data_IF_491072677945
#
_entry.id   IF_491072677945
#
_cell.length_a   1.000
_cell.length_b   1.000
_cell.length_c   1.000
_cell.angle_alpha   90.00
_cell.angle_beta   90.00
_cell.angle_gamma   90.00
#
_symmetry.space_group_name_H-M   'P 1'
#
loop_
_entity.id
_entity.type
_entity.pdbx_description
1 polymer ?
#
# COMPACT_ATOMS: atom_id res chain seq x y z
N UNK A 1 -4.00 2.29 -12.61
CA UNK A 1 -4.57 1.10 -11.59
C UNK A 1 -5.95 1.41 -10.96
N UNK A 2 -6.68 0.50 -10.84
CA UNK A 2 -7.97 1.16 -9.91
C UNK A 2 -7.41 0.99 -8.27
N UNK A 3 -8.31 0.97 -7.71
CA UNK A 3 -7.95 0.73 -6.29
C UNK A 3 -7.45 -0.61 -6.02
N UNK A 4 -8.68 -1.67 -6.44
CA UNK A 4 -8.38 -2.62 -6.23
C UNK A 4 -7.00 -3.38 -6.70
N UNK A 5 -6.80 -3.29 -7.55
CA UNK A 5 -5.75 -3.76 -8.56
C UNK A 5 -4.29 -2.95 -7.42
N UNK A 6 -4.41 -1.64 -6.86
CA UNK A 6 -3.66 -0.87 -5.95
C UNK A 6 -3.23 -1.78 -5.04
N UNK A 7 -4.95 -2.05 -4.15
CA UNK A 7 -4.71 -3.27 -2.96
C UNK A 7 -3.51 -4.40 -3.27
N UNK A 8 -3.95 -5.15 -4.36
CA UNK A 8 -3.34 -5.71 -4.96
C UNK A 8 -1.78 -6.10 -4.61
N UNK A 9 -1.38 -5.00 -5.94
CA UNK A 9 -0.10 -4.76 -5.82
C UNK A 9 1.00 -4.62 -4.69
N UNK A 10 0.09 -4.20 -3.42
CA UNK A 10 0.44 -4.02 -2.17
C UNK A 10 0.70 -4.94 -1.68
N UNK A 11 -0.44 -6.62 -1.78
CA UNK A 11 -0.31 -7.63 -1.55
C UNK A 11 1.17 -7.87 -1.58
N UNK A 12 1.02 -8.09 -3.55
CA UNK A 12 2.59 -8.39 -3.60
C UNK A 12 3.64 -8.32 -3.50
N UNK A 13 3.72 -7.11 -3.70
CA UNK A 13 5.27 -6.06 -2.91
C UNK A 13 5.19 -6.73 -1.27
N UNK A 14 4.44 -6.94 -0.45
CA UNK A 14 4.66 -7.55 1.12
C UNK A 14 5.07 -8.87 0.85
N UNK A 15 4.49 -9.64 -0.24
CA UNK A 15 4.98 -11.14 -0.14
C UNK A 15 6.39 -10.82 -0.29
N UNK A 16 6.38 -10.42 -1.73
CA UNK A 16 8.04 -10.42 -2.10
C UNK A 16 9.33 -9.71 -1.13
N UNK A 17 8.72 -9.18 -0.59
CA UNK A 17 9.69 -8.55 0.57
C UNK A 17 9.92 -9.64 1.92
N UNK A 18 9.05 -9.86 2.11
CA UNK A 18 8.72 -11.10 2.84
C UNK A 18 9.79 -12.45 2.34
N UNK A 19 9.63 -12.91 1.04
CA UNK A 19 10.06 -13.73 0.69
C UNK A 19 11.81 -13.67 0.42
N UNK A 20 12.17 -12.31 0.10
CA UNK A 20 13.34 -11.95 -0.38
C UNK A 20 14.22 -12.03 1.41
N UNK A 21 13.44 -11.58 2.00
CA UNK A 21 13.93 -11.27 3.55
C UNK A 21 14.05 -12.88 4.15
N UNK A 22 13.58 -13.96 3.62
CA UNK A 22 13.64 -15.76 3.87
C UNK A 22 15.10 -15.79 3.70
N UNK A 23 15.20 -15.56 2.22
CA UNK A 23 16.31 -15.40 1.34
C UNK A 23 18.09 -15.00 1.90
N UNK A 24 17.70 -14.37 2.93
CA UNK A 24 18.35 -13.28 3.39
C UNK A 24 19.00 -11.75 2.27
N UNK A 25 18.02 -11.70 1.62
CA UNK A 25 17.60 -10.35 0.81
C UNK A 25 17.22 -9.39 1.34
N UNK A 26 17.79 -8.15 1.51
CA UNK A 26 16.88 -6.86 2.57
C UNK A 26 16.75 -5.75 1.30
N UNK A 27 15.34 -5.88 0.97
CA UNK A 27 14.56 -4.73 -0.05
C UNK A 27 14.60 -3.32 0.68
N UNK A 28 15.00 -2.15 0.32
CA UNK A 28 15.68 -1.17 1.09
C UNK A 28 14.45 -0.09 0.28
N UNK A 29 13.96 -0.50 -1.15
CA UNK A 29 13.58 0.77 -1.93
C UNK A 29 12.19 -0.17 -2.46
N UNK A 30 11.11 0.35 -2.83
CA UNK A 30 9.83 -0.24 -3.56
C UNK A 30 9.25 0.48 -4.35
N UNK A 31 8.98 0.58 -5.14
CA UNK A 31 7.38 1.27 -6.10
C UNK A 31 6.32 1.34 -6.66
N UNK A 32 5.33 1.18 -6.26
CA UNK A 32 4.11 0.85 -6.51
C UNK A 32 3.59 2.33 -6.91
N UNK A 33 3.10 2.36 -8.39
CA UNK A 33 1.99 3.26 -8.95
C UNK A 33 2.75 4.51 -8.72
N UNK A 34 3.79 4.67 -8.71
CA UNK A 34 4.69 6.26 -8.58
C UNK A 34 4.59 6.57 -7.55
N UNK A 35 4.38 5.92 -6.57
CA UNK A 35 4.77 5.63 -5.18
C UNK A 35 5.67 5.36 -5.09
N UNK A 36 7.04 5.79 -4.33
CA UNK A 36 8.20 5.09 -3.72
C UNK A 36 8.39 5.50 -2.61
N UNK A 37 8.92 4.06 -2.06
CA UNK A 37 9.03 4.05 -0.46
C UNK A 37 10.14 3.45 -0.10
N UNK A 38 11.10 4.46 0.66
CA UNK A 38 12.22 4.39 0.90
C UNK A 38 12.54 3.38 2.51
N UNK A 39 12.63 2.60 2.78
CA UNK A 39 13.04 2.21 4.71
C UNK A 39 14.47 1.56 4.75
N UNK A 40 14.88 1.58 5.78
CA UNK A 40 16.32 1.07 6.23
C UNK A 40 15.92 -0.51 6.59
N UNK A 41 14.77 -0.53 7.01
CA UNK A 41 14.63 -2.38 7.33
C UNK A 41 13.06 -2.71 6.63
N UNK A 42 13.15 -3.99 5.84
CA UNK A 42 12.17 -4.49 5.02
C UNK A 42 10.60 -4.68 6.29
N UNK A 43 10.85 -4.63 7.37
CA UNK A 43 9.68 -4.85 8.13
C UNK A 43 8.95 -3.32 8.31
N UNK A 44 10.22 -1.87 8.56
CA UNK A 44 9.07 -0.65 8.14
C UNK A 44 8.72 -0.74 6.85
N UNK A 45 9.06 -1.23 6.14
CA UNK A 45 8.75 -1.17 4.58
C UNK A 45 7.08 -1.74 4.28
N UNK A 46 7.18 -2.79 4.95
CA UNK A 46 5.80 -3.59 4.94
C UNK A 46 4.73 -2.60 5.89
N UNK A 47 5.28 -1.98 7.01
CA UNK A 47 4.08 -1.43 7.68
C UNK A 47 3.84 -0.28 7.00
N UNK A 48 4.70 0.71 5.98
CA UNK A 48 4.42 1.59 5.58
C UNK A 48 3.47 1.10 4.28
N UNK A 49 4.06 -0.26 3.72
CA UNK A 49 2.57 -0.76 2.76
C UNK A 49 1.37 -0.87 3.05
N UNK A 50 1.50 -1.46 4.22
CA UNK A 50 -0.13 -1.43 5.04
C UNK A 50 -0.80 -0.34 5.16
N UNK A 51 0.05 0.74 5.99
CA UNK A 51 -1.14 1.79 5.93
C UNK A 51 -1.88 2.60 4.74
N UNK A 52 -0.44 2.34 3.61
CA UNK A 52 -1.17 2.26 2.09
C UNK A 52 -2.21 1.76 1.71
N UNK A 53 -2.15 0.57 1.90
CA UNK A 53 -3.30 -0.47 1.88
C UNK A 53 -4.35 0.11 2.68
N UNK A 54 -4.50 0.83 3.84
CA UNK A 54 -5.47 1.01 4.57
C UNK A 54 -5.87 2.40 4.07
N UNK A 55 -5.34 3.43 3.93
CA UNK A 55 -6.11 4.69 2.73
C UNK A 55 -6.55 3.99 1.36
N UNK A 56 -6.33 3.15 0.74
CA UNK A 56 -7.30 2.71 -0.21
C UNK A 56 -8.85 1.69 0.17
N UNK A 57 -8.52 1.24 1.17
CA UNK A 57 -9.64 0.63 1.52
C UNK A 57 -10.90 1.59 2.23
N UNK A 58 -10.32 2.28 3.49
CA UNK A 58 -10.91 3.62 3.42
C UNK A 58 -11.52 4.25 2.18
N UNK A 59 -10.94 4.94 1.39
CA UNK A 59 -11.43 5.47 0.06
C UNK A 59 -12.62 4.96 -0.85
N UNK A 60 -12.34 3.30 -0.71
CA UNK A 60 -13.47 2.30 -1.24
C UNK A 60 -15.11 2.39 -0.29
N UNK A 61 -14.60 2.76 0.96
CA UNK A 61 -15.61 2.43 1.78
C UNK A 61 -16.30 3.92 2.91
N UNK A 62 -15.76 4.75 2.02
CA UNK A 62 -16.68 5.84 2.38
C UNK A 62 -17.02 6.20 0.54
N UNK A 63 -18.83 6.15 1.06
CA UNK A 63 -19.65 6.76 -0.41
C UNK A 63 -19.47 7.94 0.26
N UNK A 64 -19.62 8.45 -1.14
CA UNK A 64 -19.31 10.41 -1.44
C UNK A 64 -20.54 10.51 -0.70
N UNK A 65 -20.63 11.44 0.57
CA UNK A 65 -21.68 12.02 1.21
C UNK A 65 -22.20 13.10 0.95
N UNK A 66 -23.10 13.10 0.18
CA UNK A 66 -24.11 14.48 -0.92
C UNK A 66 -23.92 15.20 0.06
N UNK A 67 -23.53 16.02 -0.54
CA UNK A 67 -23.63 17.44 -0.24
C UNK A 67 -24.95 18.08 -0.09
N UNK A 68 -25.25 17.96 0.61
CA UNK A 68 -27.05 18.53 0.65
C UNK A 68 -26.80 20.36 1.18
N UNK A 69 -26.89 20.85 0.10
CA UNK A 69 -27.19 22.11 0.06
C UNK A 69 -28.41 22.53 0.34
N UNK A 70 -28.72 22.82 1.70
CA UNK A 70 -29.83 23.08 2.21
C UNK A 70 -30.47 24.75 1.82
N UNK A 71 -30.85 24.95 0.72
CA UNK A 71 -31.20 26.46 0.74
C UNK A 71 -33.02 27.21 1.47
#
# INVERSE_FOLDING_TARGET
MTLKQRIQAIDEARDEILNNLKDGIEISEYSIDGVNIKKRSPIEMIAELEKLKKTYINQISTPNSIQLIIK
#
